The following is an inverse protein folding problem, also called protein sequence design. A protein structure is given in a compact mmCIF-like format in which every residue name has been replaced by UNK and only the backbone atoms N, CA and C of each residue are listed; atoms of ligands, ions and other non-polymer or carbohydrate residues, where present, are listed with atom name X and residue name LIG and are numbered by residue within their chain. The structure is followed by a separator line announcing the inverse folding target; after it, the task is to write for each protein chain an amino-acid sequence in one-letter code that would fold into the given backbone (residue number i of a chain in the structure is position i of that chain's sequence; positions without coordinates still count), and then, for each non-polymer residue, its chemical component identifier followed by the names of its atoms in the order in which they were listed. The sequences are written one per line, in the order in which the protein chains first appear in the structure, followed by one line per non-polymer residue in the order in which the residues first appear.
data_IF_260386044126
#
_entry.id   IF_260386044126
#
_cell.length_a   1.000
_cell.length_b   1.000
_cell.length_c   1.000
_cell.angle_alpha   90.00
_cell.angle_beta   90.00
_cell.angle_gamma   90.00
#
_symmetry.space_group_name_H-M   'P 1'
#
loop_
_entity.id
_entity.type
_entity.pdbx_description
1 polymer ?
#
# COMPACT_ATOMS: atom_id res chain seq x y z
N UNK A 1 -7.55 -21.55 3.56
CA UNK A 1 -7.01 -21.74 1.89
C UNK A 1 -6.07 -20.60 1.89
N UNK A 2 -4.67 -20.66 2.38
CA UNK A 2 -4.10 -19.48 1.94
C UNK A 2 -3.75 -19.44 0.66
N UNK A 3 -4.59 -18.47 -0.02
CA UNK A 3 -4.21 -17.81 -1.33
C UNK A 3 -2.31 -17.47 -1.29
N UNK A 4 -1.84 -18.65 -1.96
CA UNK A 4 -0.38 -18.50 -2.55
C UNK A 4 -0.15 -16.88 -3.35
N UNK A 5 1.29 -16.71 -2.40
CA UNK A 5 1.21 -14.65 -2.00
C UNK A 5 1.81 -14.26 -3.58
N UNK A 6 2.14 -15.33 -4.43
CA UNK A 6 3.15 -15.40 -6.09
C UNK A 6 1.19 -15.04 -6.74
N UNK A 7 0.05 -15.88 -6.76
CA UNK A 7 -1.11 -15.47 -7.16
C UNK A 7 -1.45 -14.04 -6.66
N UNK A 8 -1.36 -13.67 -5.29
CA UNK A 8 -1.68 -12.41 -5.23
C UNK A 8 -0.69 -11.02 -5.57
N UNK A 9 0.23 -11.22 -5.88
CA UNK A 9 1.21 -10.29 -6.42
C UNK A 9 1.30 -9.53 -7.90
N UNK A 10 0.65 -11.30 -8.87
CA UNK A 10 0.53 -11.27 -10.00
C UNK A 10 -1.04 -10.71 -10.34
N UNK A 11 -2.22 -10.81 -9.51
CA UNK A 11 -3.17 -9.91 -9.24
C UNK A 11 -2.84 -8.64 -8.84
N UNK A 12 -2.11 -8.05 -8.19
CA UNK A 12 -2.16 -6.78 -8.03
C UNK A 12 -1.47 -5.81 -9.12
N UNK A 13 -0.74 -6.84 -10.34
CA UNK A 13 -0.08 -5.94 -10.95
C UNK A 13 -1.11 -6.37 -12.39
N UNK A 14 -1.99 -6.46 -12.10
CA UNK A 14 -2.58 -7.30 -13.01
C UNK A 14 -3.16 -5.92 -14.46
N UNK A 15 -2.56 -4.61 -14.22
CA UNK A 15 -2.62 -3.38 -15.10
C UNK A 15 -1.27 -3.37 -16.03
N UNK A 16 -0.48 -4.74 -16.03
CA UNK A 16 0.96 -4.69 -16.60
C UNK A 16 1.00 -5.83 -17.29
N UNK A 17 1.70 -5.84 -19.08
CA UNK A 17 1.53 -6.94 -19.55
C UNK A 17 2.07 -8.23 -18.69
N UNK A 18 1.94 -9.10 -19.29
CA UNK A 18 2.23 -10.43 -18.49
C UNK A 18 3.23 -10.88 -18.53
N UNK A 19 4.42 -10.99 -19.06
CA UNK A 19 6.18 -10.85 -19.83
C UNK A 19 6.15 -9.71 -18.44
N UNK A 20 6.15 -8.70 -17.99
CA UNK A 20 6.56 -7.56 -17.14
C UNK A 20 6.20 -8.15 -15.75
N UNK A 21 4.74 -8.99 -15.45
CA UNK A 21 4.11 -9.36 -14.38
C UNK A 21 4.48 -10.70 -13.96
N UNK A 22 5.34 -11.22 -14.65
CA UNK A 22 5.95 -12.16 -14.05
C UNK A 22 7.23 -12.01 -13.58
N UNK A 23 8.12 -11.03 -15.05
CA UNK A 23 9.32 -10.46 -13.92
C UNK A 23 9.27 -10.10 -13.01
N UNK A 24 8.28 -9.11 -12.81
CA UNK A 24 8.25 -8.39 -11.49
C UNK A 24 7.87 -9.12 -9.98
N UNK A 25 6.98 -9.87 -10.33
CA UNK A 25 6.32 -10.60 -9.20
C UNK A 25 7.53 -11.98 -8.85
N UNK A 26 8.33 -12.23 -9.93
CA UNK A 26 9.68 -13.16 -9.38
C UNK A 26 10.96 -12.17 -8.49
N UNK A 27 10.59 -11.11 -9.09
CA UNK A 27 11.72 -9.90 -8.74
C UNK A 27 11.41 -9.86 -6.79
N UNK A 28 9.98 -9.36 -6.86
CA UNK A 28 9.41 -8.95 -5.30
C UNK A 28 9.79 -10.40 -4.44
N UNK A 29 9.36 -11.62 -4.66
CA UNK A 29 10.10 -13.13 -4.20
C UNK A 29 11.41 -13.07 -3.63
N UNK A 30 11.89 -12.42 -4.88
CA UNK A 30 13.94 -13.05 -4.40
C UNK A 30 14.63 -11.74 -3.77
N UNK A 31 14.16 -10.13 -3.82
CA UNK A 31 14.92 -9.48 -3.45
C UNK A 31 13.53 -8.20 -2.94
N UNK A 32 12.71 -8.77 -2.24
CA UNK A 32 11.46 -7.53 -1.61
C UNK A 32 11.98 -6.57 -1.20
N UNK A 33 12.70 -6.30 -0.40
CA UNK A 33 13.22 -4.99 0.16
C UNK A 33 13.72 -3.83 -0.97
N UNK A 34 14.83 -4.72 -1.65
CA UNK A 34 15.29 -4.18 -3.28
C UNK A 34 14.28 -3.45 -3.81
N UNK A 35 13.27 -4.40 -4.40
CA UNK A 35 12.59 -3.77 -5.38
C UNK A 35 11.56 -2.69 -5.00
N UNK A 36 11.08 -2.78 -3.61
CA UNK A 36 10.28 -1.53 -3.03
C UNK A 36 11.05 0.02 -3.04
N UNK A 37 12.43 -0.49 -2.66
CA UNK A 37 12.96 0.66 -2.65
C UNK A 37 13.57 1.47 -4.45
N UNK A 38 13.15 0.61 -5.07
CA UNK A 38 13.89 1.03 -6.22
C UNK A 38 12.61 1.63 -7.42
N UNK A 39 11.62 0.79 -6.99
CA UNK A 39 10.11 1.19 -6.80
C UNK A 39 9.15 1.77 -6.53
N UNK A 40 9.26 2.94 -6.44
CA UNK A 40 8.02 3.13 -5.28
C UNK A 40 6.50 3.19 -5.81
N UNK A 41 6.34 2.67 -7.16
CA UNK A 41 5.03 2.42 -7.76
C UNK A 41 4.91 1.29 -7.38
N UNK A 42 5.34 0.39 -7.48
CA UNK A 42 5.29 -1.22 -6.82
C UNK A 42 5.29 -1.21 -5.40
N UNK A 43 5.53 -0.31 -4.89
CA UNK A 43 5.71 -0.52 -3.02
C UNK A 43 4.07 0.09 -3.01
N UNK A 44 3.99 1.16 -3.50
CA UNK A 44 2.26 1.79 -2.63
C UNK A 44 1.50 0.45 -3.50
N UNK A 45 1.25 0.22 -4.84
CA UNK A 45 0.45 -1.04 -5.22
C UNK A 45 0.45 -2.12 -4.18
N UNK A 46 1.69 -2.51 -3.68
CA UNK A 46 1.77 -3.62 -2.65
C UNK A 46 0.99 -3.20 -1.27
N UNK A 47 1.25 -1.99 -0.86
CA UNK A 47 0.61 -1.40 0.32
C UNK A 47 -1.11 -1.17 0.13
N UNK A 48 -1.77 -0.94 -1.27
CA UNK A 48 -3.05 -1.23 -1.26
C UNK A 48 -3.55 -2.35 -1.76
N UNK A 49 -3.02 -3.25 -1.75
CA UNK A 49 -3.47 -4.97 -2.00
C UNK A 49 -2.83 -5.58 -1.30
N UNK A 50 -2.11 -6.17 -0.63
CA UNK A 50 -1.71 -6.97 0.22
C UNK A 50 -1.92 -6.48 1.26
N UNK A 51 -2.34 -7.50 2.51
CA UNK A 51 -2.45 -6.89 3.74
C UNK A 51 -1.51 -7.04 4.41
N UNK A 52 -0.88 -6.28 5.62
CA UNK A 52 0.14 -5.54 6.78
C UNK A 52 0.69 -7.20 6.85
N UNK A 53 0.16 -8.37 7.27
CA UNK A 53 0.87 -9.34 7.81
C UNK A 53 1.28 -10.20 6.75
N UNK A 54 1.12 -10.04 5.37
CA UNK A 54 1.77 -10.43 4.24
C UNK A 54 2.85 -9.25 3.94
N UNK A 55 2.61 -8.41 3.67
CA UNK A 55 3.83 -7.07 3.52
C UNK A 55 4.70 -7.89 4.68
N UNK A 56 4.61 -7.71 6.10
CA UNK A 56 5.61 -8.20 7.08
C UNK A 56 6.13 -9.55 6.61
N UNK A 57 5.94 -10.06 6.56
CA UNK A 57 6.13 -11.56 5.67
C UNK A 57 7.05 -11.42 4.98
N UNK A 58 6.89 -10.46 3.84
CA UNK A 58 7.61 -10.43 1.96
C UNK A 58 9.54 -9.84 3.23
N UNK A 59 9.07 -8.76 3.90
CA UNK A 59 9.82 -7.64 3.70
C UNK A 59 10.75 -7.95 5.12
N UNK A 60 10.46 -8.18 6.51
CA UNK A 60 10.52 -7.98 7.33
C UNK A 60 10.07 -6.88 8.09
N UNK A 61 9.16 -6.71 9.51
CA UNK A 61 8.89 -5.72 10.50
C UNK A 61 10.05 -4.60 10.40
N UNK A 62 11.47 -4.35 10.41
CA UNK A 62 12.53 -3.35 10.31
C UNK A 62 12.86 -2.48 9.02
N UNK A 63 12.51 -3.16 7.60
CA UNK A 63 12.74 -3.06 7.01
C UNK A 63 11.36 -2.30 5.99
N UNK A 64 9.92 -2.71 6.65
CA UNK A 64 8.99 -2.62 6.22
C UNK A 64 9.04 -0.64 7.26
N UNK A 65 9.18 -0.56 8.28
CA UNK A 65 9.50 0.52 9.03
C UNK A 65 10.53 1.96 8.01
N UNK A 66 11.74 1.50 7.32
CA UNK A 66 12.60 1.49 6.91
C UNK A 66 12.11 2.11 5.76
N UNK A 67 11.15 1.46 4.92
CA UNK A 67 10.18 1.53 3.92
C UNK A 67 9.81 2.37 3.98
N UNK A 68 8.40 3.02 4.87
CA UNK A 68 7.53 3.35 4.97
C UNK A 68 8.14 4.83 5.27
N UNK A 69 8.56 5.69 4.84
CA UNK A 69 8.95 7.09 5.18
C UNK A 69 7.93 7.97 4.58
N UNK A 70 8.18 9.22 5.19
CA UNK A 70 7.04 10.37 5.43
C UNK A 70 6.61 10.04 3.78
N UNK A 71 7.29 10.65 2.27
CA UNK A 71 7.05 10.51 1.16
C UNK A 71 6.08 9.82 0.89
N UNK A 72 6.74 8.19 0.93
CA UNK A 72 5.98 7.14 0.64
C UNK A 72 4.41 7.13 1.74
N UNK A 73 4.30 7.70 2.75
CA UNK A 73 3.04 7.81 3.64
C UNK A 73 2.05 8.92 2.71
N UNK A 74 2.91 9.80 2.23
CA UNK A 74 2.13 11.19 1.18
C UNK A 74 1.57 10.95 -0.02
N UNK A 75 2.23 9.43 -0.53
CA UNK A 75 1.88 9.18 -2.14
C UNK A 75 0.53 8.11 -1.66
N UNK A 76 0.66 7.79 -0.42
CA UNK A 76 -0.89 7.00 -0.27
C UNK A 76 -2.22 7.60 0.12
N UNK A 77 -1.31 8.73 0.64
CA UNK A 77 -2.71 9.69 0.26
C UNK A 77 -2.96 10.73 -0.13
N UNK A 78 -3.27 11.13 -1.67
CA UNK A 78 -3.10 12.26 -2.68
C UNK A 78 -3.60 13.39 -1.69
N UNK A 79 -3.01 14.55 -1.87
CA UNK A 79 -3.06 16.01 -1.21
C UNK A 79 -4.75 16.12 -1.06
N UNK A 80 -5.23 16.11 -2.52
CA UNK A 80 -7.09 16.13 -2.17
C UNK A 80 -7.83 15.11 -1.68
N UNK A 81 -7.45 14.20 -1.47
CA UNK A 81 -7.90 13.39 -0.09
C UNK A 81 -7.58 13.70 1.48
N UNK A 82 -6.54 14.22 1.36
CA UNK A 82 -5.77 14.98 2.64
C UNK A 82 -7.20 15.93 3.21
N UNK A 83 -6.88 16.81 2.22
CA UNK A 83 -8.08 18.17 2.21
C UNK A 83 -9.34 17.97 2.15
N UNK A 84 -9.91 16.68 1.00
CA UNK A 84 -11.43 16.31 1.66
C UNK A 84 -11.67 15.52 3.08
N UNK A 85 -10.34 14.64 3.91
CA UNK A 85 -10.56 14.41 5.33
C UNK A 85 -10.46 15.36 6.23
N UNK A 86 -9.55 16.16 5.87
CA UNK A 86 -9.43 17.55 7.12
C UNK A 86 -10.56 18.56 7.18
N UNK A 87 -11.28 18.67 5.71
CA UNK A 87 -12.55 19.57 5.54
C UNK A 87 -14.09 18.61 6.43
N UNK A 88 -13.86 17.71 6.02
CA UNK A 88 -14.96 16.64 6.91
C UNK A 88 -14.81 16.31 8.04
N UNK A 89 -13.15 16.58 8.82
CA UNK A 89 -13.37 16.49 9.88
C UNK A 89 -13.70 17.92 10.64
N UNK A 90 -13.69 18.79 9.94
CA UNK A 90 -13.83 20.53 10.01
C UNK A 90 -15.18 20.23 10.28
N UNK A 91 -16.16 20.06 9.14
CA UNK A 91 -17.46 19.75 9.00
C UNK A 91 -18.28 18.93 10.37
N UNK A 92 -17.70 17.87 10.46
CA UNK A 92 -18.36 17.00 11.67
C UNK A 92 -17.99 17.73 13.33
N UNK A 93 -16.51 18.40 13.10
CA UNK A 93 -16.24 18.57 14.50
C UNK A 93 -17.09 20.29 14.75
N UNK A 94 -18.02 20.90 13.45
CA UNK A 94 -18.48 22.39 13.84
C UNK A 94 -19.71 21.77 14.00
N UNK A 95 -20.38 20.98 13.38
CA UNK A 95 -21.81 20.57 13.72
C UNK A 95 -21.90 19.14 14.63
N UNK A 96 -22.13 19.24 15.76
CA UNK A 96 -22.00 17.87 16.72
C UNK A 96 -23.69 17.81 16.24
N UNK A 97 -23.68 16.36 16.13
CA UNK A 97 -24.89 15.56 15.65
C UNK A 97 -25.60 15.90 17.36
N UNK A 98 -26.94 16.14 16.97
CA UNK A 98 -27.23 15.88 18.46
C UNK A 98 -27.41 14.63 19.00
N UNK A 99 -27.17 14.19 20.00
CA UNK A 99 -26.86 13.07 20.59
C UNK A 99 -28.58 12.32 20.67
N UNK A 100 -28.88 11.87 19.99
CA UNK A 100 -30.41 11.10 19.51
C UNK A 100 -30.90 10.31 21.62
N UNK A 101 -31.47 10.72 22.13
CA UNK A 101 -31.91 10.10 23.25
C UNK A 101 -32.91 9.12 23.24
#
# INVERSE_FOLDING_TARGET
MQVDIHMKLKAMLWDMPETQRIKIASEILSNPVETFRNDDQIFIKALNSLKWYELTRLVGKQNLLTLLTDTTIQKLFPVQRRTYYKNARRLLSKYTVPASR
#
